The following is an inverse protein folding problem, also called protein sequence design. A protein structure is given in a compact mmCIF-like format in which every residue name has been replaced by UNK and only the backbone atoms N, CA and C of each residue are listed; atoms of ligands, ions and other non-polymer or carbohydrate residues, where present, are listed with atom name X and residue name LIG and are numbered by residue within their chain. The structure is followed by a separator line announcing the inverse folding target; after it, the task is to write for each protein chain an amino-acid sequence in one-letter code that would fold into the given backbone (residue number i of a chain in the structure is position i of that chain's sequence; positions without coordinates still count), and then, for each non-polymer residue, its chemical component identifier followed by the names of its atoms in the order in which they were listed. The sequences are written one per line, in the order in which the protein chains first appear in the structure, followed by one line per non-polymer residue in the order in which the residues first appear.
data_IF_996587970706
#
_entry.id   IF_996587970706
#
_cell.length_a   1.000
_cell.length_b   1.000
_cell.length_c   1.000
_cell.angle_alpha   90.00
_cell.angle_beta   90.00
_cell.angle_gamma   90.00
#
_symmetry.space_group_name_H-M   'P 1'
#
loop_
_entity.id
_entity.type
_entity.pdbx_description
1 polymer ?
#
# COMPACT_ATOMS: atom_id res chain seq x y z
N UNK A 1 17.29 -0.84 -20.50
CA UNK A 1 17.64 -1.18 -19.25
C UNK A 1 16.59 -0.37 -18.16
N UNK A 2 16.34 0.66 -18.22
CA UNK A 2 15.58 1.80 -17.71
C UNK A 2 13.78 0.59 -17.67
N UNK A 3 13.19 -0.40 -18.61
CA UNK A 3 12.13 -1.24 -18.85
C UNK A 3 12.05 -1.98 -17.49
N UNK A 4 13.09 -2.70 -17.55
CA UNK A 4 13.41 -3.89 -16.18
C UNK A 4 13.34 -3.40 -14.72
N UNK A 5 13.91 -2.27 -14.60
CA UNK A 5 13.74 -1.00 -13.23
C UNK A 5 12.33 -0.68 -12.94
N UNK A 6 11.28 -0.51 -14.08
CA UNK A 6 10.15 0.04 -13.58
C UNK A 6 8.91 -1.46 -12.72
N UNK A 7 9.73 -2.28 -14.25
CA UNK A 7 8.83 -3.76 -13.62
C UNK A 7 8.91 -4.10 -12.17
N UNK A 8 10.62 -4.02 -11.82
CA UNK A 8 11.03 -4.38 -10.37
C UNK A 8 10.48 -3.51 -9.26
N UNK A 9 9.99 -2.18 -9.83
CA UNK A 9 9.75 -0.88 -8.63
C UNK A 9 8.07 -1.52 -8.80
N UNK A 10 7.60 -1.73 -10.00
CA UNK A 10 5.82 -2.42 -9.51
C UNK A 10 6.12 -3.37 -9.05
N UNK A 11 6.67 -4.61 -9.07
CA UNK A 11 6.63 -5.16 -8.25
C UNK A 11 6.96 -5.80 -6.84
N UNK A 12 7.76 -4.96 -6.35
CA UNK A 12 8.55 -4.52 -5.10
C UNK A 12 6.93 -3.79 -4.12
N UNK A 13 6.79 -2.38 -4.97
CA UNK A 13 5.00 -1.35 -4.60
C UNK A 13 3.75 -2.69 -4.47
N UNK A 14 3.49 -3.48 -5.37
CA UNK A 14 2.28 -4.70 -5.30
C UNK A 14 2.92 -5.45 -3.73
N UNK A 15 4.27 -5.77 -3.75
CA UNK A 15 4.29 -6.90 -2.62
C UNK A 15 4.49 -5.72 -0.92
N UNK A 16 4.77 -5.02 -1.34
CA UNK A 16 4.80 -3.59 0.11
C UNK A 16 3.52 -4.19 0.46
N UNK A 17 2.01 -3.18 -0.66
CA UNK A 17 0.89 -2.94 -0.28
C UNK A 17 0.33 -3.99 0.26
N UNK A 18 0.56 -5.92 -0.66
CA UNK A 18 -0.22 -7.17 0.03
C UNK A 18 0.47 -7.04 1.18
N UNK A 19 1.17 -7.07 1.39
CA UNK A 19 2.33 -7.31 2.74
C UNK A 19 1.93 -6.39 3.82
N UNK A 20 1.73 -5.05 3.61
CA UNK A 20 1.01 -3.86 4.73
C UNK A 20 -0.29 -4.35 5.05
N UNK A 21 -1.38 -5.00 3.95
CA UNK A 21 -2.97 -5.05 4.23
C UNK A 21 -2.92 -6.68 4.68
N UNK A 22 -1.35 -7.43 4.67
CA UNK A 22 -1.85 -8.57 5.15
C UNK A 22 -1.62 -8.91 6.96
N UNK A 23 -0.57 -7.93 7.10
CA UNK A 23 0.00 -7.57 8.36
C UNK A 23 -1.69 -6.48 9.25
N UNK A 24 -2.15 -5.96 8.56
CA UNK A 24 -3.01 -5.39 8.87
C UNK A 24 -4.27 -6.61 9.60
N UNK A 25 -4.84 -7.35 8.44
CA UNK A 25 -5.52 -8.67 8.51
C UNK A 25 -5.34 -9.42 9.59
N UNK A 26 -4.03 -9.72 10.00
CA UNK A 26 -3.43 -10.69 10.95
C UNK A 26 -3.24 -9.87 12.70
N UNK A 27 -4.16 -8.84 12.29
CA UNK A 27 -4.20 -7.68 13.72
C UNK A 27 -2.97 -7.44 14.15
N UNK A 28 -2.14 -7.49 13.25
CA UNK A 28 -0.62 -6.77 13.76
C UNK A 28 -0.81 -5.42 13.11
N UNK A 29 -1.94 -4.61 13.62
CA UNK A 29 -2.35 -3.26 13.28
C UNK A 29 -1.18 -1.93 13.24
N UNK A 30 -0.17 -2.04 13.94
CA UNK A 30 1.25 -1.11 14.28
C UNK A 30 2.07 -1.81 12.94
N UNK A 31 2.36 -2.86 12.65
CA UNK A 31 3.28 -2.78 11.68
C UNK A 31 2.82 -2.93 10.31
N UNK A 32 1.29 -3.19 10.16
CA UNK A 32 0.34 -3.17 9.11
C UNK A 32 0.78 -0.79 8.24
N UNK A 33 0.24 -0.28 9.42
CA UNK A 33 0.12 0.89 9.51
C UNK A 33 1.51 1.76 9.24
N UNK A 34 2.77 1.41 9.46
CA UNK A 34 4.29 1.49 9.50
C UNK A 34 4.23 1.16 8.16
N UNK A 35 4.31 -0.09 7.82
CA UNK A 35 4.08 -0.46 6.83
C UNK A 35 3.73 0.40 4.99
N UNK A 36 2.31 0.14 5.52
CA UNK A 36 1.62 1.12 4.72
C UNK A 36 1.78 2.98 4.55
N UNK A 37 2.48 3.53 5.75
CA UNK A 37 2.69 4.54 5.89
C UNK A 37 4.72 4.75 5.08
N UNK A 38 5.06 4.01 5.17
CA UNK A 38 6.36 3.58 4.10
C UNK A 38 5.78 3.58 2.63
N UNK A 39 4.90 2.88 2.52
CA UNK A 39 4.49 2.29 1.01
C UNK A 39 3.89 3.90 0.31
N UNK A 40 3.42 4.97 1.23
CA UNK A 40 2.99 5.93 0.79
C UNK A 40 3.53 7.04 0.55
N UNK A 41 4.85 6.76 1.31
CA UNK A 41 5.65 7.70 1.91
C UNK A 41 6.62 7.80 0.11
N UNK A 42 6.83 6.46 0.07
CA UNK A 42 7.95 5.95 -1.06
C UNK A 42 7.41 5.51 -2.52
N UNK A 43 6.49 5.14 -2.67
CA UNK A 43 5.62 4.74 -4.24
C UNK A 43 4.81 5.85 -4.12
N UNK A 44 4.25 6.61 -3.72
CA UNK A 44 3.02 7.56 -4.05
C UNK A 44 4.37 8.50 -4.92
N UNK A 45 4.97 9.34 -4.15
CA UNK A 45 5.82 9.93 -5.43
C UNK A 45 6.66 9.37 -6.34
N UNK A 46 6.44 8.36 -6.33
CA UNK A 46 7.79 7.53 -7.59
C UNK A 46 6.60 7.09 -8.89
N UNK A 47 5.44 6.65 -8.07
CA UNK A 47 3.99 6.59 -9.01
C UNK A 47 3.55 8.05 -9.92
N UNK A 48 3.70 8.78 -9.23
CA UNK A 48 3.18 9.73 -9.61
C UNK A 48 4.17 10.48 -10.74
N UNK A 49 5.46 10.52 -10.12
CA UNK A 49 6.73 10.93 -11.70
C UNK A 49 6.77 9.68 -12.91
N UNK A 50 6.68 8.40 -12.33
CA UNK A 50 6.63 7.66 -13.22
C UNK A 50 5.34 7.28 -14.45
N UNK A 51 3.83 8.29 -13.88
CA UNK A 51 2.91 7.49 -14.62
C UNK A 51 2.13 6.08 -14.56
N UNK A 52 2.44 5.47 -13.49
CA UNK A 52 2.28 4.28 -12.68
C UNK A 52 0.97 3.84 -11.99
N UNK A 53 0.08 4.24 -13.27
CA UNK A 53 -1.74 4.15 -12.78
C UNK A 53 -2.07 3.50 -12.07
N UNK A 54 -1.79 2.14 -12.20
CA UNK A 54 -2.06 1.09 -11.82
C UNK A 54 -1.63 0.52 -10.19
N UNK A 55 -0.23 1.35 -9.60
CA UNK A 55 0.08 1.47 -8.85
C UNK A 55 -0.90 2.21 -7.52
N UNK A 56 -1.53 3.56 -8.00
CA UNK A 56 -2.06 4.46 -7.32
C UNK A 56 -3.29 3.93 -7.48
N UNK A 57 -4.15 3.50 -8.63
CA UNK A 57 -5.47 2.73 -8.19
C UNK A 57 -5.69 1.64 -7.37
N UNK A 58 -4.33 1.04 -7.58
CA UNK A 58 -4.30 -0.24 -6.05
C UNK A 58 -4.04 -0.01 -4.71
N UNK A 59 -3.12 1.39 -4.74
CA UNK A 59 -3.32 1.69 -3.06
C UNK A 59 -4.27 2.80 -2.91
N UNK A 60 -4.82 3.34 -3.97
CA UNK A 60 -6.34 3.69 -3.34
C UNK A 60 -7.48 2.69 -2.74
N UNK A 61 -7.52 1.59 -3.31
CA UNK A 61 -8.38 0.81 -3.55
C UNK A 61 -7.91 0.35 -1.69
N UNK A 62 -6.70 -0.56 -1.59
CA UNK A 62 -6.27 -1.03 -0.57
C UNK A 62 -6.67 0.72 0.83
N UNK A 63 -6.49 1.73 -0.01
CA UNK A 63 -6.53 2.96 1.14
C UNK A 63 -7.77 2.82 1.97
N UNK A 64 -8.90 2.61 0.84
CA UNK A 64 -10.31 2.78 1.42
C UNK A 64 -10.69 0.82 2.23
N UNK A 65 -10.09 -0.09 1.95
CA UNK A 65 -10.81 -1.09 2.54
C UNK A 65 -10.04 -0.87 3.93
N UNK A 66 -8.66 -0.24 4.21
CA UNK A 66 -7.87 0.03 5.26
C UNK A 66 -8.86 1.07 6.08
N UNK A 67 -9.45 1.92 5.56
CA UNK A 67 -10.34 2.82 6.19
C UNK A 67 -11.58 2.35 6.68
N UNK A 68 -11.97 1.19 5.78
CA UNK A 68 -13.33 0.18 6.20
C UNK A 68 -12.38 -0.55 7.84
N UNK A 69 -11.58 -0.96 7.60
CA UNK A 69 -11.17 -1.66 8.79
C UNK A 69 -10.75 -1.07 10.07
N UNK A 70 -10.29 0.23 10.13
CA UNK A 70 -10.27 0.98 10.71
C UNK A 70 -11.35 1.58 11.87
N UNK A 71 -12.35 1.96 10.49
CA UNK A 71 -14.05 2.12 10.90
C UNK A 71 -14.79 1.23 11.83
N UNK A 72 -14.42 -0.18 11.46
CA UNK A 72 -14.79 -1.27 11.88
C UNK A 72 -14.33 -1.97 13.53
N UNK A 73 -13.24 -1.60 13.65
CA UNK A 73 -12.69 -1.81 14.77
C UNK A 73 -12.95 -1.04 15.73
N UNK A 74 -12.99 0.77 15.23
CA UNK A 74 -13.35 1.71 16.24
C UNK A 74 -14.54 1.88 16.71
N UNK A 75 -15.66 1.20 15.75
CA UNK A 75 -17.37 0.88 15.90
C UNK A 75 -17.82 -0.19 17.07
N UNK A 76 -16.24 -0.82 17.05
CA UNK A 76 -16.48 -2.18 17.72
C UNK A 76 -16.00 -2.27 19.05
N UNK A 77 -15.55 -0.67 19.80
CA UNK A 77 -14.83 -0.53 20.77
C UNK A 77 -15.75 0.54 21.41
#
# INVERSE_FOLDING_TARGET
MLGNWQVLMRCVASALFLLAHGLLVLEHIALGTALHGIAELFLAPWAIRHRAWDIIVIGLIFCVFDLWGTIRLVGFA
#
